data_IF_220292252597
#
_entry.id   IF_220292252597
#
_cell.length_a   1.000
_cell.length_b   1.000
_cell.length_c   1.000
_cell.angle_alpha   90.00
_cell.angle_beta   90.00
_cell.angle_gamma   90.00
#
_symmetry.space_group_name_H-M   'P 1'
#
loop_
_entity.id
_entity.type
_entity.pdbx_description
1 polymer ?
#
# COMPACT_ATOMS: atom_id res chain seq x y z
N UNK A 1 -7.31 -2.93 -9.79
CA UNK A 1 -8.14 -3.03 -8.08
C UNK A 1 -6.82 -2.34 -7.94
N UNK A 2 -7.02 -1.25 -7.26
CA UNK A 2 -5.45 -1.27 -6.31
C UNK A 2 -6.39 -1.09 -4.93
N UNK A 3 -5.37 -1.37 -4.15
CA UNK A 3 -6.05 -1.54 -2.31
C UNK A 3 -5.76 -0.56 -1.37
N UNK A 4 -6.07 0.86 -1.10
CA UNK A 4 -6.13 1.58 -0.66
C UNK A 4 -6.90 1.45 0.79
N UNK A 5 -7.52 0.30 0.99
CA UNK A 5 -8.64 0.02 1.93
C UNK A 5 -7.83 -0.12 3.33
N UNK A 6 -6.64 -0.96 3.35
CA UNK A 6 -6.42 -1.59 4.51
C UNK A 6 -5.49 -0.76 5.55
N UNK A 7 -4.95 0.70 5.07
CA UNK A 7 -4.11 1.48 6.01
C UNK A 7 -5.38 1.93 6.35
N UNK A 8 -6.24 2.57 6.24
CA UNK A 8 -7.28 3.57 7.11
C UNK A 8 -7.46 2.34 8.77
N UNK A 9 -7.04 1.90 8.84
CA UNK A 9 -7.10 0.85 10.01
C UNK A 9 -5.90 0.63 10.99
N UNK A 10 -5.02 1.14 10.34
CA UNK A 10 -3.71 1.47 11.36
C UNK A 10 -4.01 2.97 12.06
N UNK A 11 -4.42 3.93 11.24
CA UNK A 11 -4.67 4.97 12.16
C UNK A 11 -5.81 5.03 13.19
N UNK A 12 -6.45 4.07 12.79
CA UNK A 12 -7.78 4.23 14.07
C UNK A 12 -6.72 3.49 15.74
N UNK A 13 -6.44 2.56 15.33
CA UNK A 13 -5.70 2.11 16.59
C UNK A 13 -4.32 3.33 17.31
N UNK A 14 -3.79 3.93 16.29
CA UNK A 14 -2.83 5.27 16.99
C UNK A 14 -4.03 6.30 17.74
N UNK A 15 -4.72 6.26 17.20
CA UNK A 15 -5.98 7.47 17.31
C UNK A 15 -6.13 6.71 18.75
N UNK A 16 -6.74 5.46 19.46
CA UNK A 16 -7.20 5.33 20.45
C UNK A 16 -5.98 5.41 22.14
N UNK A 17 -4.56 5.34 21.27
CA UNK A 17 -4.07 5.31 22.21
C UNK A 17 -3.10 6.64 23.07
N UNK A 18 -3.38 7.84 21.96
CA UNK A 18 -3.25 9.61 23.19
C UNK A 18 -4.01 9.53 24.05
N UNK A 19 -5.07 8.93 24.48
CA UNK A 19 -6.30 9.73 25.57
C UNK A 19 -6.08 8.94 27.04
N UNK A 20 -5.18 10.32 27.84
CA UNK A 20 -4.94 10.32 29.12
C UNK A 20 -4.99 11.39 29.96
N UNK A 21 -5.60 12.36 30.03
CA UNK A 21 -5.73 13.52 31.46
C UNK A 21 -6.69 13.91 31.05
N UNK A 22 -7.73 13.41 32.44
CA UNK A 22 -8.62 14.43 33.05
C UNK A 22 -9.80 13.54 33.46
N UNK A 23 -9.99 13.11 34.50
CA UNK A 23 -11.69 13.06 35.26
C UNK A 23 -11.80 11.36 36.45
N UNK A 24 -12.03 11.76 37.25
CA UNK A 24 -11.53 11.18 38.77
C UNK A 24 -13.04 10.05 38.73
N UNK A 25 -12.93 9.07 37.91
CA UNK A 25 -13.56 7.68 39.01
C UNK A 25 -13.48 6.89 37.40
N UNK A 26 -12.80 7.05 36.18
CA UNK A 26 -13.02 6.05 35.58
C UNK A 26 -11.64 5.97 35.10
N UNK A 27 -10.85 5.93 35.72
CA UNK A 27 -9.14 6.61 35.01
C UNK A 27 -8.20 5.20 35.14
N UNK A 28 -9.07 4.44 35.80
CA UNK A 28 -7.79 3.22 36.14
C UNK A 28 -7.81 2.25 34.85
N UNK A 29 -9.00 1.94 34.33
CA UNK A 29 -8.64 0.99 32.67
C UNK A 29 -7.98 1.82 31.65
N UNK A 30 -8.25 3.12 31.95
CA UNK A 30 -7.68 4.23 30.48
C UNK A 30 -6.37 4.15 30.88
N UNK A 31 -5.80 4.82 32.01
CA UNK A 31 -4.20 4.68 32.52
C UNK A 31 -4.00 3.27 32.04
N UNK A 32 -4.56 2.01 32.76
CA UNK A 32 -4.08 0.56 31.87
C UNK A 32 -3.84 0.16 30.64
N UNK A 33 -4.69 0.71 29.44
CA UNK A 33 -4.56 1.19 28.18
C UNK A 33 -3.57 1.76 27.87
N UNK A 34 -3.25 2.30 28.40
CA UNK A 34 -2.23 4.09 27.52
C UNK A 34 -0.83 3.63 28.17
N UNK A 35 -0.69 2.63 28.96
CA UNK A 35 0.43 2.51 30.39
C UNK A 35 0.94 1.29 29.12
N UNK A 36 0.23 0.20 29.08
CA UNK A 36 0.18 -0.57 28.11
C UNK A 36 1.01 -0.32 26.60
N UNK A 37 0.18 0.44 26.08
CA UNK A 37 0.71 1.17 24.76
C UNK A 37 1.79 1.96 24.86
N UNK A 38 2.34 2.47 25.79
CA UNK A 38 3.60 3.17 26.19
C UNK A 38 4.85 2.07 25.93
N UNK A 39 4.51 0.90 26.81
CA UNK A 39 5.19 0.11 26.61
C UNK A 39 5.59 -0.96 25.67
N UNK A 40 4.72 -0.97 24.66
CA UNK A 40 5.38 -1.23 23.41
C UNK A 40 6.20 -0.60 22.89
N UNK A 41 6.17 0.97 22.72
CA UNK A 41 7.20 2.24 22.16
C UNK A 41 8.24 2.08 22.94
N UNK A 42 8.50 1.56 24.49
CA UNK A 42 9.17 1.28 24.72
C UNK A 42 10.49 -0.17 25.02
N UNK A 43 9.51 -0.81 24.14
CA UNK A 43 10.30 -2.32 24.49
C UNK A 43 11.51 -2.33 23.00
N UNK A 44 11.50 -1.57 22.32
CA UNK A 44 12.52 -1.18 21.35
C UNK A 44 12.18 -2.22 20.69
N UNK A 45 11.40 -3.57 20.03
CA UNK A 45 11.34 -4.30 19.46
C UNK A 45 10.01 -4.96 19.85
N UNK A 46 9.02 -4.85 18.78
CA UNK A 46 7.80 -5.62 18.48
C UNK A 46 7.28 -6.30 17.23
N UNK A 47 6.52 -7.46 17.27
CA UNK A 47 6.20 -8.05 16.04
C UNK A 47 4.37 -7.63 16.26
N UNK A 48 3.65 -7.66 15.43
CA UNK A 48 2.60 -7.08 14.99
C UNK A 48 1.80 -8.35 13.94
N UNK A 49 0.95 -8.85 14.32
CA UNK A 49 0.35 -10.01 13.45
C UNK A 49 -1.35 -9.36 13.12
N UNK A 50 -1.30 -8.99 11.96
CA UNK A 50 -2.90 -8.53 11.62
C UNK A 50 -3.32 -9.16 10.75
N UNK A 51 -4.69 -9.72 11.09
CA UNK A 51 -5.81 -10.98 10.53
C UNK A 51 -7.39 -10.69 10.67
N UNK A 52 -7.70 -11.43 9.88
CA UNK A 52 -9.27 -11.20 9.98
C UNK A 52 -9.89 -12.54 10.51
N UNK A 53 -10.49 -12.40 11.79
CA UNK A 53 -10.73 -13.83 12.35
C UNK A 53 -12.10 -13.74 11.90
N UNK A 54 -12.85 -13.68 10.77
CA UNK A 54 -14.05 -13.39 10.62
C UNK A 54 -14.47 -14.86 9.89
N UNK A 55 -15.86 -15.54 9.56
CA UNK A 55 -16.46 -16.40 9.17
C UNK A 55 -16.69 -15.88 8.00
N UNK A 56 -16.66 -16.74 6.61
CA UNK A 56 -16.99 -16.36 5.34
C UNK A 56 -18.43 -15.96 5.58
N UNK A 57 -19.76 -16.42 6.15
CA UNK A 57 -20.72 -16.23 6.79
C UNK A 57 -20.83 -14.28 6.86
N UNK A 58 -20.00 -14.60 7.77
CA UNK A 58 -19.92 -13.18 8.25
C UNK A 58 -19.35 -11.56 7.42
N UNK A 59 -18.49 -12.23 6.43
CA UNK A 59 -17.93 -11.30 5.41
C UNK A 59 -19.09 -10.66 4.50
N UNK A 60 -20.00 -12.38 4.26
CA UNK A 60 -20.88 -12.03 3.06
C UNK A 60 -22.11 -11.19 3.60
N UNK A 61 -22.44 -11.03 5.15
CA UNK A 61 -23.17 -10.41 5.69
C UNK A 61 -23.02 -9.13 5.40
N UNK A 62 -21.78 -9.30 5.87
CA UNK A 62 -21.09 -7.31 6.01
C UNK A 62 -21.17 -6.88 4.84
N UNK A 63 -20.57 -7.12 3.43
CA UNK A 63 -21.14 -7.22 2.18
C UNK A 63 -22.47 -6.59 1.53
N UNK A 64 -23.34 -7.46 1.90
CA UNK A 64 -24.56 -7.84 1.51
C UNK A 64 -25.34 -6.42 2.05
N UNK A 65 -24.89 -6.12 3.43
CA UNK A 65 -25.08 -4.65 3.96
C UNK A 65 -24.48 -3.58 3.92
N UNK A 66 -23.65 -3.45 2.63
CA UNK A 66 -22.96 -2.03 2.10
C UNK A 66 -24.23 -2.15 1.09
N UNK A 67 -24.47 -3.46 0.58
CA UNK A 67 -25.41 -3.15 -0.70
C UNK A 67 -24.73 -3.00 -2.09
N UNK A 68 -23.17 -3.80 -1.83
CA UNK A 68 -22.52 -3.84 -2.97
C UNK A 68 -22.71 -5.44 -3.35
N UNK A 69 -22.87 -5.55 -4.65
CA UNK A 69 -23.00 -6.95 -5.31
C UNK A 69 -21.96 -7.93 -5.43
N UNK A 70 -22.63 -9.08 -4.57
CA UNK A 70 -21.01 -9.45 -3.93
C UNK A 70 -20.63 -11.07 -4.97
N UNK A 71 -21.16 -10.65 -6.21
CA UNK A 71 -21.36 -11.69 -7.43
C UNK A 71 -19.85 -12.29 -7.72
N UNK A 72 -18.72 -11.44 -7.01
CA UNK A 72 -17.61 -11.66 -7.53
C UNK A 72 -16.39 -12.29 -6.43
N UNK A 73 -17.15 -12.69 -5.05
CA UNK A 73 -16.27 -13.44 -4.20
C UNK A 73 -16.87 -14.44 -4.47
N UNK A 74 -16.76 -15.41 -4.74
CA UNK A 74 -16.83 -17.20 -4.46
C UNK A 74 -16.13 -17.39 -3.22
N UNK A 75 -16.60 -18.77 -2.51
CA UNK A 75 -15.90 -19.02 -1.31
C UNK A 75 -14.71 -19.42 -1.39
N UNK A 76 -13.88 -20.00 -2.10
CA UNK A 76 -12.50 -20.16 -2.54
C UNK A 76 -11.73 -18.72 -2.50
N UNK A 77 -12.14 -17.57 -2.92
CA UNK A 77 -11.48 -16.25 -2.82
C UNK A 77 -11.84 -15.70 -1.31
N UNK A 78 -13.26 -15.75 -0.72
CA UNK A 78 -13.21 -15.56 0.71
C UNK A 78 -12.38 -16.33 1.85
N UNK A 79 -12.52 -17.51 1.38
CA UNK A 79 -11.38 -18.63 2.46
C UNK A 79 -10.11 -18.24 2.29
N UNK A 80 -9.62 -17.95 0.91
CA UNK A 80 -8.35 -17.17 0.61
C UNK A 80 -8.02 -16.01 1.44
N UNK A 81 -8.51 -14.94 1.47
CA UNK A 81 -8.69 -13.58 2.04
C UNK A 81 -8.90 -14.04 3.44
N UNK A 82 -9.95 -14.40 4.17
CA UNK A 82 -9.62 -14.87 5.43
C UNK A 82 -8.51 -15.38 5.55
N UNK A 83 -8.15 -16.29 5.59
CA UNK A 83 -6.51 -16.95 5.87
C UNK A 83 -5.68 -16.28 5.37
N UNK A 84 -5.70 -14.89 4.75
CA UNK A 84 -3.91 -13.64 5.12
C UNK A 84 -3.58 -13.14 6.39
N UNK A 85 -2.61 -13.24 6.59
CA UNK A 85 -1.99 -12.69 7.66
C UNK A 85 -0.99 -12.31 7.43
N UNK A 86 -0.64 -10.63 7.73
CA UNK A 86 0.69 -9.76 7.72
C UNK A 86 1.16 -9.56 9.05
N UNK A 87 2.40 -10.57 9.09
CA UNK A 87 3.31 -9.88 9.95
C UNK A 87 4.42 -9.02 10.08
N UNK A 88 4.04 -7.84 11.00
CA UNK A 88 5.11 -6.83 10.68
C UNK A 88 5.92 -6.93 12.46
N UNK A 89 7.13 -6.23 11.61
CA UNK A 89 8.31 -7.01 12.92
C UNK A 89 9.29 -5.56 12.75
N UNK A 90 9.48 -4.98 13.92
CA UNK A 90 10.68 -4.25 14.06
C UNK A 90 11.43 -4.53 15.34
N UNK A 91 13.26 -4.07 15.18
CA UNK A 91 13.91 -4.23 16.22
C UNK A 91 14.73 -3.17 15.98
N UNK A 92 14.75 -2.02 16.87
CA UNK A 92 15.52 -0.49 17.57
C UNK A 92 16.69 -1.18 18.39
N UNK A 93 17.70 -1.06 17.40
CA UNK A 93 19.01 -1.68 17.89
C UNK A 93 19.55 -0.29 18.91
N UNK A 94 19.59 1.08 18.36
CA UNK A 94 19.86 2.28 19.09
C UNK A 94 18.54 3.36 19.40
N UNK A 95 18.43 3.76 20.10
CA UNK A 95 17.20 4.93 20.66
C UNK A 95 17.58 6.08 19.93
N UNK A 96 18.95 6.58 19.39
CA UNK A 96 19.66 7.68 19.06
C UNK A 96 20.21 7.47 17.66
N UNK A 97 20.09 6.45 17.25
CA UNK A 97 20.29 6.06 15.85
C UNK A 97 19.49 5.20 15.02
N UNK A 98 18.63 5.56 13.77
CA UNK A 98 18.03 4.86 13.18
C UNK A 98 18.51 4.05 12.05
N UNK A 99 19.79 4.32 11.28
CA UNK A 99 20.50 3.35 10.66
C UNK A 99 20.79 1.96 11.01
N UNK A 100 20.72 1.83 12.54
CA UNK A 100 21.05 0.80 13.17
C UNK A 100 19.40 -0.74 13.07
N UNK A 101 18.43 0.15 12.94
CA UNK A 101 16.90 -0.33 13.18
C UNK A 101 17.20 -1.35 12.00
N UNK A 102 16.30 -2.25 12.64
CA UNK A 102 15.95 -3.64 11.63
C UNK A 102 14.05 -3.97 11.24
N UNK A 103 13.53 -4.00 10.39
CA UNK A 103 12.08 -4.09 10.24
C UNK A 103 12.22 -5.26 8.94
N UNK A 104 11.08 -6.16 9.53
CA UNK A 104 10.44 -6.94 9.02
C UNK A 104 9.09 -6.78 8.35
N UNK A 105 8.80 -6.89 7.38
CA UNK A 105 7.15 -7.27 6.59
C UNK A 105 6.98 -9.18 5.84
N UNK A 106 5.96 -9.57 6.45
CA UNK A 106 5.89 -11.12 6.13
C UNK A 106 4.12 -11.30 5.79
N UNK A 107 4.40 -11.66 4.55
CA UNK A 107 3.42 -12.10 4.16
C UNK A 107 2.66 -13.61 4.03
N UNK A 108 1.41 -13.92 5.11
CA UNK A 108 0.90 -15.40 5.48
C UNK A 108 0.28 -15.68 4.97
N UNK A 109 -0.53 -16.85 4.10
CA UNK A 109 -1.67 -17.23 4.05
C UNK A 109 -1.90 -18.94 4.68
N UNK A 110 -2.83 -18.84 5.63
CA UNK A 110 -3.36 -20.48 6.97
C UNK A 110 -2.22 -20.53 7.37
N UNK A 111 -1.49 -19.78 7.94
CA UNK A 111 -0.36 -19.94 8.37
C UNK A 111 1.32 -19.93 7.48
N UNK A 112 1.09 -20.79 6.32
CA UNK A 112 1.95 -20.91 5.54
C UNK A 112 2.91 -19.29 5.29
N UNK A 113 4.09 -19.47 4.89
CA UNK A 113 4.45 -18.28 4.39
C UNK A 113 4.85 -17.79 2.91
N UNK A 114 4.63 -17.32 2.67
CA UNK A 114 4.33 -16.80 0.76
C UNK A 114 5.37 -15.52 0.33
N UNK A 115 5.77 -14.63 1.14
CA UNK A 115 6.77 -13.35 1.43
C UNK A 115 7.54 -12.61 2.26
N UNK A 116 8.52 -12.34 2.16
CA UNK A 116 8.84 -11.59 3.33
C UNK A 116 9.78 -10.50 2.53
N UNK A 117 10.04 -9.40 3.25
CA UNK A 117 10.75 -8.22 3.35
C UNK A 117 11.41 -7.73 4.32
N UNK A 118 12.67 -7.61 4.49
CA UNK A 118 13.15 -6.94 5.73
C UNK A 118 14.07 -5.97 5.36
N UNK A 119 14.33 -4.87 6.48
CA UNK A 119 15.22 -4.00 6.06
C UNK A 119 16.21 -4.09 7.51
N UNK A 120 17.66 -4.67 7.13
CA UNK A 120 18.50 -4.64 8.70
C UNK A 120 19.64 -3.61 7.56
N UNK A 121 20.03 -3.04 8.54
CA UNK A 121 21.26 -1.74 8.40
C UNK A 121 20.74 -1.16 7.24
N UNK A 122 21.74 -0.95 6.45
CA UNK A 122 21.91 -0.45 4.95
C UNK A 122 21.18 -1.01 3.73
N UNK A 123 20.42 -2.01 4.29
CA UNK A 123 20.41 -3.53 3.04
C UNK A 123 18.76 -3.99 3.27
N UNK A 124 18.21 -3.87 1.79
CA UNK A 124 16.67 -4.44 1.57
C UNK A 124 16.91 -5.83 1.71
N UNK A 125 15.99 -6.63 2.02
CA UNK A 125 16.22 -8.32 1.71
C UNK A 125 14.73 -8.58 1.25
N UNK A 126 14.57 -9.45 0.02
CA UNK A 126 13.23 -9.74 0.11
C UNK A 126 13.18 -11.53 -0.23
N UNK A 127 12.36 -12.02 -0.45
CA UNK A 127 11.81 -13.49 -0.91
C UNK A 127 10.54 -13.34 -1.21
N UNK A 128 10.19 -14.44 -2.63
CA UNK A 128 8.98 -14.40 -2.41
C UNK A 128 8.91 -16.29 -2.88
N UNK A 129 7.95 -16.97 -2.26
CA UNK A 129 7.85 -18.00 -2.57
C UNK A 129 6.89 -18.59 -3.85
N UNK A 130 7.37 -18.31 -4.85
CA UNK A 130 6.03 -18.82 -5.85
C UNK A 130 6.17 -20.02 -6.10
N UNK A 131 6.42 -21.39 -5.68
CA UNK A 131 6.15 -22.25 -5.78
C UNK A 131 5.09 -22.55 -4.72
N UNK A 132 5.38 -22.39 -3.84
CA UNK A 132 4.42 -21.85 -2.25
C UNK A 132 3.14 -21.34 -3.22
N UNK A 133 3.26 -20.35 -3.89
CA UNK A 133 1.79 -19.09 -4.42
C UNK A 133 1.33 -20.51 -5.38
N UNK A 134 1.67 -20.80 -6.21
CA UNK A 134 1.64 -21.56 -7.55
C UNK A 134 0.49 -22.65 -6.94
N UNK A 135 1.17 -23.87 -6.00
CA UNK A 135 0.62 -24.71 -5.10
C UNK A 135 -0.39 -24.36 -4.88
N UNK A 136 -0.87 -23.07 -3.90
CA UNK A 136 -2.20 -22.41 -3.22
C UNK A 136 -2.75 -21.77 -4.13
N UNK A 137 -2.42 -21.74 -5.53
CA UNK A 137 -3.12 -20.41 -6.61
C UNK A 137 -2.77 -21.24 -7.87
N UNK A 138 -3.62 -22.42 -8.03
CA UNK A 138 -3.10 -23.23 -9.51
C UNK A 138 -3.24 -22.24 -10.98
N UNK A 139 -3.95 -21.69 -10.88
CA UNK A 139 -4.58 -20.81 -11.39
C UNK A 139 -2.96 -19.57 -12.29
N UNK A 140 -2.11 -19.47 -11.22
CA UNK A 140 -1.10 -18.88 -11.18
C UNK A 140 0.20 -19.64 -11.78
N UNK A 141 0.05 -20.74 -12.04
CA UNK A 141 0.67 -22.16 -12.09
C UNK A 141 1.28 -22.09 -13.65
N UNK A 142 0.51 -21.71 -14.48
CA UNK A 142 0.49 -21.71 -15.70
C UNK A 142 1.70 -20.53 -16.53
N UNK A 143 1.32 -18.97 -15.85
CA UNK A 143 1.53 -18.06 -15.58
C UNK A 143 3.17 -17.91 -14.91
N UNK A 144 3.49 -18.94 -14.09
CA UNK A 144 5.06 -18.68 -13.20
C UNK A 144 5.47 -20.13 -14.22
N UNK A 145 5.32 -20.54 -14.95
CA UNK A 145 5.64 -22.07 -15.88
C UNK A 145 6.45 -21.34 -16.78
N UNK A 146 5.14 -21.01 -17.56
CA UNK A 146 5.51 -19.69 -18.60
C UNK A 146 6.87 -18.66 -18.16
N UNK A 147 6.66 -17.96 -17.31
CA UNK A 147 7.99 -16.89 -16.69
C UNK A 147 9.00 -17.58 -16.64
N UNK A 148 9.60 -19.00 -16.04
CA UNK A 148 10.27 -20.32 -16.18
C UNK A 148 11.16 -19.65 -17.35
N UNK A 149 9.92 -20.80 -18.25
CA UNK A 149 10.94 -21.27 -19.50
C UNK A 149 11.06 -20.07 -20.76
N UNK A 150 10.77 -18.37 -20.13
CA UNK A 150 11.13 -17.57 -20.70
C UNK A 150 12.54 -17.14 -20.43
N UNK A 151 12.42 -16.99 -19.04
CA UNK A 151 13.57 -16.72 -18.36
C UNK A 151 14.66 -18.04 -18.84
N UNK A 152 14.85 -19.31 -18.73
CA UNK A 152 15.67 -19.96 -18.83
C UNK A 152 16.11 -19.78 -20.73
N UNK A 153 14.98 -20.04 -21.34
CA UNK A 153 15.42 -19.71 -22.74
C UNK A 153 16.27 -18.06 -23.23
N UNK A 154 16.21 -16.68 -22.39
CA UNK A 154 16.64 -15.71 -22.70
C UNK A 154 18.14 -15.58 -22.08
N UNK A 155 19.08 -15.41 -22.63
CA UNK A 155 20.42 -14.83 -22.07
C UNK A 155 20.15 -13.79 -21.30
N UNK A 156 19.90 -13.59 -20.23
CA UNK A 156 19.95 -12.57 -18.99
C UNK A 156 21.14 -11.55 -18.44
N UNK A 157 22.68 -12.28 -18.91
CA UNK A 157 23.53 -12.02 -18.93
C UNK A 157 24.05 -11.73 -17.18
N UNK A 158 24.22 -10.27 -16.46
CA UNK A 158 24.30 -10.34 -15.12
C UNK A 158 23.23 -10.94 -14.33
N UNK A 159 22.30 -10.61 -15.13
CA UNK A 159 20.46 -10.73 -14.25
C UNK A 159 20.19 -12.03 -13.95
N UNK A 160 21.06 -13.33 -14.79
CA UNK A 160 20.59 -14.64 -15.09
C UNK A 160 20.53 -15.22 -13.23
N UNK A 161 21.79 -15.28 -12.61
CA UNK A 161 21.73 -15.23 -11.33
C UNK A 161 20.50 -15.19 -9.86
N UNK A 162 20.49 -13.52 -10.64
CA UNK A 162 19.09 -12.59 -9.48
C UNK A 162 18.07 -13.53 -9.88
N UNK A 163 17.82 -13.86 -11.82
CA UNK A 163 16.28 -14.12 -12.09
C UNK A 163 16.26 -15.88 -11.35
N UNK A 164 17.27 -16.04 -11.57
CA UNK A 164 17.04 -17.98 -11.17
C UNK A 164 16.94 -17.54 -9.78
N UNK A 165 17.39 -16.89 -8.83
CA UNK A 165 17.36 -17.11 -7.28
C UNK A 165 15.99 -16.74 -6.79
N UNK A 166 15.40 -15.42 -7.94
CA UNK A 166 13.87 -15.09 -7.53
C UNK A 166 12.90 -16.10 -7.61
N UNK A 167 13.07 -16.70 -9.02
CA UNK A 167 12.04 -18.04 -9.37
C UNK A 167 12.28 -19.11 -8.23
N UNK A 168 13.75 -19.53 -7.54
CA UNK A 168 13.77 -20.37 -6.50
C UNK A 168 13.22 -20.22 -5.16
N UNK A 169 12.46 -18.80 -4.85
CA UNK A 169 12.13 -18.26 -3.60
C UNK A 169 13.42 -18.13 -2.58
N UNK A 170 14.55 -17.97 -2.88
CA UNK A 170 15.85 -17.42 -2.28
C UNK A 170 15.95 -15.78 -2.03
N UNK A 171 16.50 -15.76 -1.10
CA UNK A 171 16.74 -14.32 -0.94
C UNK A 171 17.03 -13.79 -1.47
N UNK A 172 16.84 -12.28 -1.83
CA UNK A 172 17.68 -11.61 -2.95
C UNK A 172 17.48 -9.90 -2.34
N UNK A 173 18.80 -9.27 -1.74
CA UNK A 173 19.70 -8.44 -1.36
C UNK A 173 19.55 -7.13 -2.00
N UNK A 174 19.29 -5.97 -1.72
CA UNK A 174 19.93 -4.93 -2.73
C UNK A 174 20.13 -3.52 -1.70
N UNK A 175 21.24 -3.07 -1.83
CA UNK A 175 22.51 -2.34 -1.17
C UNK A 175 21.34 -0.70 -0.67
N UNK A 176 21.10 -0.38 0.28
CA UNK A 176 20.04 0.89 -0.06
C UNK A 176 21.39 1.83 1.36
N UNK A 177 22.58 1.61 1.22
CA UNK A 177 23.81 2.86 1.64
C UNK A 177 23.62 3.80 1.06
N UNK A 178 24.52 5.06 1.88
CA UNK A 178 25.13 5.65 1.65
C UNK A 178 25.81 5.86 0.63
N UNK A 179 25.08 6.56 -1.17
CA UNK A 179 25.55 6.38 -2.21
C UNK A 179 25.23 5.25 -3.36
N UNK A 180 24.10 4.33 -2.79
CA UNK A 180 23.69 3.77 -3.22
C UNK A 180 22.39 3.92 -4.12
N UNK A 181 22.37 3.47 -5.27
CA UNK A 181 20.85 4.02 -5.78
C UNK A 181 20.14 3.86 -5.41
N UNK A 182 19.50 3.16 -4.03
CA UNK A 182 18.22 3.31 -3.07
C UNK A 182 18.49 4.83 -2.64
N UNK A 183 19.31 4.53 -2.12
CA UNK A 183 19.52 5.79 -1.01
C UNK A 183 19.65 7.49 -1.86
N UNK A 184 20.55 7.53 -3.21
CA UNK A 184 19.99 8.59 -3.98
C UNK A 184 18.90 8.66 -3.98
N UNK A 185 18.10 8.04 -4.81
CA UNK A 185 16.46 7.68 -5.32
C UNK A 185 15.93 8.03 -3.79
N UNK A 186 16.03 7.78 -2.38
CA UNK A 186 15.54 7.81 -1.09
C UNK A 186 15.55 9.30 -0.73
N UNK A 187 16.86 10.00 -1.16
CA UNK A 187 16.94 11.11 -1.23
C UNK A 187 16.24 12.36 -1.46
N UNK A 188 16.05 11.90 -2.86
CA UNK A 188 15.47 12.75 -3.93
C UNK A 188 13.98 12.35 -3.42
N UNK A 189 13.72 11.50 -2.94
CA UNK A 189 12.32 10.99 -2.71
C UNK A 189 12.24 11.75 -1.53
N UNK A 190 13.28 11.79 -0.47
CA UNK A 190 12.98 12.30 0.88
C UNK A 190 13.09 14.31 0.92
N UNK A 191 13.72 14.41 -0.12
CA UNK A 191 13.49 16.34 -0.54
C UNK A 191 11.57 16.51 -0.07
N UNK A 192 11.34 15.30 -0.78
CA UNK A 192 9.80 16.00 -1.02
C UNK A 192 8.99 14.98 0.14
N UNK A 193 9.38 13.88 0.13
CA UNK A 193 8.66 12.62 1.14
C UNK A 193 8.95 12.66 2.56
N UNK A 194 10.60 13.22 2.53
CA UNK A 194 10.92 13.31 4.36
C UNK A 194 10.50 14.47 5.25
N UNK A 195 10.19 15.45 4.66
CA UNK A 195 9.05 16.48 5.14
C UNK A 195 7.93 15.52 5.54
N UNK A 196 7.42 15.48 4.40
CA UNK A 196 6.16 14.27 4.28
C UNK A 196 5.88 13.62 5.42
N UNK A 197 6.92 12.68 5.39
CA UNK A 197 6.99 11.58 6.79
C UNK A 197 7.15 11.73 8.16
N UNK A 198 8.48 13.05 8.41
CA UNK A 198 8.18 13.49 9.77
C UNK A 198 6.76 14.63 9.95
N UNK A 199 6.64 14.78 8.88
CA UNK A 199 5.48 16.01 9.22
C UNK A 199 3.95 14.93 9.32
N UNK A 200 4.01 13.24 8.48
CA UNK A 200 2.98 12.59 8.67
C UNK A 200 3.18 12.21 10.08
N UNK A 201 4.29 11.91 10.59
CA UNK A 201 4.92 10.86 11.56
C UNK A 201 4.41 12.12 13.11
N UNK A 202 4.42 13.41 12.67
CA UNK A 202 4.35 14.32 14.05
C UNK A 202 2.66 14.90 13.55
N UNK A 203 2.11 14.58 12.08
CA UNK A 203 0.16 14.59 12.57
C UNK A 203 0.01 13.31 12.72
N UNK A 204 0.29 12.03 12.67
CA UNK A 204 -0.45 11.02 13.53
C UNK A 204 -0.04 11.04 15.32
N UNK A 205 1.05 12.12 15.41
CA UNK A 205 1.11 12.13 17.23
C UNK A 205 -0.16 13.35 17.60
N UNK A 206 -0.36 13.91 16.93
CA UNK A 206 -0.87 14.99 16.63
C UNK A 206 -2.52 14.54 16.65
N UNK A 207 -3.08 13.99 15.75
CA UNK A 207 -4.42 13.08 15.61
C UNK A 207 -4.31 12.30 16.60
N UNK A 208 -3.31 11.14 17.73
CA UNK A 208 -3.41 10.90 18.83
C UNK A 208 -3.65 11.36 19.89
N UNK A 209 -2.69 12.73 20.14
CA UNK A 209 -3.51 13.96 21.35
C UNK A 209 -4.63 14.62 20.82
N UNK A 210 -5.46 14.54 19.49
CA UNK A 210 -6.61 15.29 19.39
C UNK A 210 -7.49 14.11 19.85
N UNK A 211 -7.70 12.92 19.31
CA UNK A 211 -8.13 11.74 19.75
C UNK A 211 -8.27 11.64 21.27
N UNK A 212 -6.81 12.09 21.83
CA UNK A 212 -6.76 11.64 23.16
C UNK A 212 -8.14 12.71 24.08
N UNK A 213 -8.22 13.55 23.71
CA UNK A 213 -9.29 14.75 24.08
C UNK A 213 -10.59 14.60 23.95
N UNK A 214 -11.01 13.36 22.89
CA UNK A 214 -11.97 12.76 22.53
C UNK A 214 -12.58 11.90 23.73
N UNK A 215 -14.27 11.92 24.21
CA UNK A 215 -14.83 11.05 25.21
C UNK A 215 -14.36 9.89 24.67
N UNK A 216 -13.61 9.16 24.94
CA UNK A 216 -13.10 7.95 25.01
C UNK A 216 -13.17 7.67 26.48
N UNK A 217 -14.31 6.47 26.40
CA UNK A 217 -14.51 5.51 27.56
C UNK A 217 -14.25 4.69 27.39
N UNK A 218 -13.42 4.25 28.32
CA UNK A 218 -12.48 2.39 28.51
C UNK A 218 -13.20 2.16 29.90
N UNK A 219 -13.47 0.84 29.89
CA UNK A 219 -14.07 -0.19 30.57
C UNK A 219 -13.73 -1.47 30.66
N UNK A 220 -13.64 -2.38 31.82
CA UNK A 220 -12.89 -3.43 32.07
C UNK A 220 -14.49 -4.27 31.53
N UNK A 221 -14.10 -5.79 30.70
CA UNK A 221 -14.96 -6.50 30.21
C UNK A 221 -14.63 -7.77 30.05
N UNK A 222 -13.69 -7.99 30.80
CA UNK A 222 -13.51 -9.71 31.13
C UNK A 222 -12.11 -9.62 31.86
N UNK A 223 -11.92 -10.85 31.96
CA UNK A 223 -10.09 -11.42 31.84
C UNK A 223 -9.99 -12.91 31.18
N UNK A 224 -8.84 -13.25 30.20
CA UNK A 224 -9.06 -14.65 30.00
C UNK A 224 -7.57 -14.54 29.62
N UNK A 225 -6.78 -16.24 29.46
CA UNK A 225 -5.42 -16.22 28.89
C UNK A 225 -4.92 -15.24 28.15
N UNK A 226 -5.57 -14.27 27.46
CA UNK A 226 -4.52 -12.98 27.04
C UNK A 226 -4.63 -11.94 28.15
N UNK A 227 -4.93 -11.82 29.41
CA UNK A 227 -4.96 -10.93 30.45
C UNK A 227 -6.46 -10.20 30.31
N UNK A 228 -6.24 -9.03 30.59
CA UNK A 228 -7.43 -8.09 31.01
C UNK A 228 -7.89 -7.63 29.74
N UNK A 229 -9.37 -7.68 29.35
CA UNK A 229 -9.84 -7.22 28.49
C UNK A 229 -10.66 -5.84 28.34
N UNK A 230 -9.99 -4.73 27.96
CA UNK A 230 -10.42 -3.68 28.24
C UNK A 230 -11.24 -3.06 26.81
N UNK A 231 -12.51 -2.22 26.70
CA UNK A 231 -13.01 -2.24 25.49
C UNK A 231 -12.88 0.16 25.88
N UNK A 232 -12.37 -0.02 24.98
CA UNK A 232 -12.72 1.33 24.70
C UNK A 232 -13.71 1.86 23.80
N UNK A 233 -14.75 3.06 23.87
CA UNK A 233 -15.54 3.24 23.07
C UNK A 233 -15.83 4.95 23.11
N UNK A 234 -15.65 5.51 21.81
CA UNK A 234 -15.94 6.48 20.96
C UNK A 234 -17.00 6.60 20.14
N UNK A 235 -17.47 8.03 20.23
CA UNK A 235 -18.53 8.98 19.14
C UNK A 235 -17.86 9.02 18.03
N UNK A 236 -18.29 8.46 17.14
CA UNK A 236 -17.99 8.85 15.40
C UNK A 236 -17.92 10.12 15.31
N UNK A 237 -18.87 10.76 15.53
CA UNK A 237 -18.87 12.34 15.21
C UNK A 237 -17.78 12.88 16.29
N UNK A 238 -18.36 12.98 17.29
CA UNK A 238 -17.41 13.38 17.82
C UNK A 238 -15.80 13.10 18.00
N UNK A 239 -15.38 11.89 17.45
CA UNK A 239 -13.87 11.47 16.82
C UNK A 239 -13.52 12.72 15.63
N UNK A 240 -14.51 12.26 14.40
CA UNK A 240 -14.46 12.61 13.42
C UNK A 240 -14.14 14.57 13.70
N UNK A 241 -15.19 14.92 14.40
CA UNK A 241 -15.24 16.51 14.26
C UNK A 241 -13.89 16.71 15.05
N UNK A 242 -12.98 15.89 15.54
CA UNK A 242 -11.39 16.67 16.18
C UNK A 242 -10.42 16.30 15.22
N UNK A 243 -10.85 15.61 14.06
CA UNK A 243 -9.97 15.20 13.34
C UNK A 243 -9.67 15.83 12.00
N UNK A 244 -11.47 16.07 11.45
CA UNK A 244 -11.87 16.73 10.29
C UNK A 244 -10.97 17.43 9.60
N UNK A 245 -10.03 18.77 10.02
CA UNK A 245 -9.33 19.27 9.10
C UNK A 245 -8.03 19.02 9.07
N UNK A 246 -7.75 17.71 10.10
CA UNK A 246 -6.17 17.30 9.54
C UNK A 246 -6.53 16.26 8.69
N UNK A 247 -7.73 15.13 8.33
CA UNK A 247 -7.87 14.54 7.37
C UNK A 247 -7.57 14.44 6.24
N UNK A 248 -7.85 15.43 5.08
CA UNK A 248 -7.67 15.28 3.80
C UNK A 248 -5.97 15.29 3.82
N UNK A 249 -4.81 15.79 5.00
CA UNK A 249 -3.19 16.04 4.43
C UNK A 249 -2.87 14.15 5.20
N UNK A 250 -3.85 13.97 6.33
CA UNK A 250 -3.34 12.64 6.20
C UNK A 250 -3.80 11.49 5.44
N UNK A 251 -4.99 10.96 4.38
CA UNK A 251 -5.30 10.78 3.43
C UNK A 251 -4.61 10.58 2.73
N UNK A 252 -3.85 12.35 2.00
CA UNK A 252 -3.28 12.37 0.78
C UNK A 252 -1.59 11.77 0.99
N UNK A 253 -0.91 11.82 2.96
CA UNK A 253 -0.12 11.49 3.25
C UNK A 253 -0.29 9.65 3.02
N UNK A 254 -1.24 8.93 3.01
CA UNK A 254 -1.81 7.79 3.04
C UNK A 254 -1.78 7.18 1.72
N UNK A 255 -2.58 7.73 0.56
CA UNK A 255 -2.75 7.12 -0.39
C UNK A 255 -2.74 8.87 -1.68
N UNK A 256 -1.64 8.58 -1.84
CA UNK A 256 -1.24 9.69 -2.79
C UNK A 256 -2.50 9.72 -3.90
N UNK A 257 -2.68 10.44 -4.57
CA UNK A 257 -3.39 10.51 -5.86
C UNK A 257 -5.10 9.63 -5.67
N UNK A 258 -5.45 9.10 -4.51
CA UNK A 258 -6.75 8.66 -4.44
C UNK A 258 -7.51 9.47 -4.72
N UNK A 259 -7.56 10.89 -4.63
CA UNK A 259 -8.66 11.47 -5.36
C UNK A 259 -8.88 12.40 -3.65
N UNK A 260 -8.21 13.02 -2.52
CA UNK A 260 -8.44 13.47 -1.59
C UNK A 260 -9.23 14.94 -2.30
N UNK A 261 -9.12 15.09 -3.22
CA UNK A 261 -10.19 16.53 -3.40
C UNK A 261 -11.88 16.01 -3.14
N UNK A 262 -12.02 14.89 -3.28
CA UNK A 262 -13.43 14.09 -3.16
C UNK A 262 -13.79 15.01 -1.32
N UNK A 263 -14.57 15.84 -1.19
CA UNK A 263 -14.53 16.62 -0.05
C UNK A 263 -14.85 15.65 0.97
N UNK A 264 -13.80 15.37 1.88
CA UNK A 264 -13.89 15.17 3.30
C UNK A 264 -15.58 15.49 4.04
N UNK A 265 -16.18 14.64 4.05
CA UNK A 265 -17.46 14.99 4.78
C UNK A 265 -17.65 16.14 5.88
N UNK A 266 -18.37 17.18 5.86
CA UNK A 266 -18.55 17.50 7.17
C UNK A 266 -19.03 17.02 8.77
N UNK A 267 -18.21 17.18 9.62
CA UNK A 267 -18.66 16.17 10.83
C UNK A 267 -19.68 15.71 11.23
N UNK A 268 -20.94 16.71 10.67
CA UNK A 268 -22.26 16.77 10.86
C UNK A 268 -23.08 15.60 9.79
N UNK A 269 -22.10 15.61 8.90
CA UNK A 269 -23.19 14.49 7.94
C UNK A 269 -22.58 12.75 8.17
N UNK A 270 -21.31 12.57 9.13
CA UNK A 270 -20.63 11.73 9.84
C UNK A 270 -21.41 10.96 10.97
N UNK A 271 -22.45 9.95 10.80
CA UNK A 271 -23.14 9.68 11.84
C UNK A 271 -22.63 9.52 13.35
N UNK A 272 -23.46 10.07 13.95
CA UNK A 272 -23.27 9.85 15.23
C UNK A 272 -23.69 8.14 16.24
N UNK A 273 -22.47 7.75 16.27
CA UNK A 273 -22.61 6.36 16.70
C UNK A 273 -21.27 6.22 17.86
N UNK A 274 -21.61 4.94 18.68
CA UNK A 274 -20.70 4.85 19.52
C UNK A 274 -20.36 3.41 18.81
N UNK A 275 -19.02 3.48 18.92
CA UNK A 275 -17.98 2.47 18.06
C UNK A 275 -17.26 1.92 19.17
N UNK A 276 -16.49 0.83 19.23
CA UNK A 276 -15.53 0.35 20.01
C UNK A 276 -14.38 -0.27 19.60
N UNK A 277 -13.70 -0.82 20.36
CA UNK A 277 -12.18 -1.58 20.18
C UNK A 277 -11.88 -2.29 21.22
N UNK A 278 -11.24 -3.27 21.27
CA UNK A 278 -11.64 -4.26 22.83
C UNK A 278 -9.91 -4.67 22.54
N UNK A 279 -9.65 -4.18 23.56
CA UNK A 279 -7.94 -4.56 23.92
C UNK A 279 -7.52 -5.50 24.87
N UNK A 280 -6.67 -6.49 24.83
CA UNK A 280 -6.14 -7.54 25.95
C UNK A 280 -4.68 -6.74 26.16
N UNK A 281 -4.54 -6.69 27.92
CA UNK A 281 -3.32 -6.33 28.55
C UNK A 281 -3.32 -7.32 29.61
N UNK A 282 -2.11 -7.81 29.23
CA UNK A 282 -1.11 -8.81 29.90
C UNK A 282 0.05 -8.16 30.92
N UNK A 283 0.29 -8.27 31.97
CA UNK A 283 1.36 -7.86 32.74
C UNK A 283 1.69 -6.33 32.34
N UNK A 284 1.30 -5.56 32.15
CA UNK A 284 0.87 -4.21 31.86
C UNK A 284 1.70 -3.96 29.93
N UNK A 285 1.75 -5.09 29.04
CA UNK A 285 2.15 -5.00 27.92
C UNK A 285 0.80 -5.17 27.41
N UNK A 286 0.39 -4.64 26.40
CA UNK A 286 -1.20 -5.26 25.12
C UNK A 286 -0.18 -6.39 24.61
N UNK A 287 -1.48 -7.12 24.64
CA UNK A 287 -1.39 -8.49 24.02
C UNK A 287 -2.25 -8.60 22.33
N UNK A 288 -3.11 -7.99 22.45
CA UNK A 288 -3.88 -7.79 20.93
C UNK A 288 -5.02 -6.74 21.14
N UNK A 289 -5.18 -6.16 19.97
CA UNK A 289 -6.46 -5.33 19.40
C UNK A 289 -7.24 -5.59 18.42
N UNK A 290 -8.49 -5.63 18.53
CA UNK A 290 -9.59 -6.30 17.79
C UNK A 290 -10.32 -5.05 17.42
N UNK A 291 -10.85 -4.85 16.12
CA UNK A 291 -12.33 -3.62 15.94
C UNK A 291 -13.42 -4.25 14.72
N UNK A 292 -14.09 -4.42 15.13
CA UNK A 292 -15.26 -5.02 13.98
C UNK A 292 -16.30 -4.07 13.06
N UNK A 293 -15.41 -4.32 12.25
CA UNK A 293 -15.89 -2.85 10.60
C UNK A 293 -17.66 -3.25 10.33
N UNK A 294 -17.78 -4.15 11.17
CA UNK A 294 -19.86 -4.05 11.52
C UNK A 294 -20.45 -3.02 11.44
N UNK A 295 -19.90 -2.71 12.77
CA UNK A 295 -20.23 -1.56 13.69
C UNK A 295 -20.37 -0.23 12.84
N UNK A 296 -19.86 0.13 11.88
CA UNK A 296 -19.53 1.17 10.69
C UNK A 296 -21.28 1.19 10.01
N UNK A 297 -21.69 0.19 10.04
CA UNK A 297 -23.05 -0.04 8.98
C UNK A 297 -23.97 0.79 9.92
N UNK A 298 -25.04 1.07 8.81
CA UNK A 298 -26.69 1.37 9.28
C UNK A 298 -26.98 1.03 10.19
N UNK A 299 -26.86 -0.75 10.29
CA UNK A 299 -27.68 -1.92 10.33
C UNK A 299 -26.25 -3.01 10.29
N UNK A 300 -25.64 -2.90 11.59
CA UNK A 300 -24.90 -4.10 11.81
C UNK A 300 -25.24 -5.40 11.58
N UNK A 301 -24.44 -5.87 10.47
CA UNK A 301 -24.74 -7.34 10.15
C UNK A 301 -23.39 -8.14 9.79
N UNK A 302 -23.19 -9.63 9.97
CA UNK A 302 -21.99 -9.89 10.28
C UNK A 302 -21.35 -9.43 11.49
N UNK A 303 -19.74 -9.83 10.96
CA UNK A 303 -18.48 -9.49 11.83
C UNK A 303 -17.39 -9.64 10.85
N UNK A 304 -16.46 -8.35 10.70
CA UNK A 304 -15.67 -7.67 9.71
C UNK A 304 -14.73 -7.73 10.73
N UNK A 305 -14.18 -8.78 11.90
CA UNK A 305 -13.20 -8.33 12.50
C UNK A 305 -11.61 -8.33 11.71
N UNK A 306 -11.19 -6.91 12.19
CA UNK A 306 -9.56 -6.61 12.41
C UNK A 306 -9.39 -6.86 13.72
N UNK A 307 -8.11 -7.97 13.33
CA UNK A 307 -7.56 -8.42 14.56
C UNK A 307 -5.72 -8.15 14.28
N UNK A 308 -5.29 -7.70 15.47
CA UNK A 308 -4.22 -7.66 15.65
C UNK A 308 -3.54 -7.84 17.03
N UNK A 309 -2.37 -8.69 16.59
CA UNK A 309 -1.92 -9.74 18.12
C UNK A 309 -0.55 -9.15 17.77
N UNK A 310 -0.29 -8.71 19.42
CA UNK A 310 0.71 -7.99 19.42
C UNK A 310 1.91 -8.88 20.36
N UNK A 311 3.17 -8.92 20.39
CA UNK A 311 4.41 -9.85 20.71
C UNK A 311 5.26 -8.63 20.60
N UNK A 312 5.36 -7.39 21.85
CA UNK A 312 6.59 -6.94 22.76
C UNK A 312 8.14 -7.34 22.90
N UNK A 313 9.11 -7.21 22.82
CA UNK A 313 10.21 -7.14 22.81
C UNK A 313 10.83 -9.18 22.41
N UNK A 314 10.50 -9.23 21.36
CA UNK A 314 10.46 -10.91 20.94
C UNK A 314 10.99 -10.47 19.12
N UNK A 315 11.63 -10.15 18.34
CA UNK A 315 11.96 -10.45 17.65
C UNK A 315 13.62 -9.76 17.22
N UNK A 316 14.62 -10.90 17.23
CA UNK A 316 15.92 -10.06 16.25
C UNK A 316 15.41 -10.18 15.00
N UNK A 317 15.29 -9.08 14.50
CA UNK A 317 15.46 -9.09 13.01
C UNK A 317 16.97 -9.09 12.23
N UNK A 318 17.25 -10.09 11.49
CA UNK A 318 18.76 -10.77 11.21
C UNK A 318 18.35 -10.62 9.72
N UNK A 319 19.70 -10.09 8.96
CA UNK A 319 19.92 -10.30 7.46
C UNK A 319 19.62 -11.66 7.25
N UNK A 320 19.51 -12.27 6.27
CA UNK A 320 19.66 -13.78 5.36
C UNK A 320 21.10 -14.08 5.26
N UNK A 321 21.92 -15.19 5.78
CA UNK A 321 23.15 -15.44 5.36
C UNK A 321 23.08 -15.68 3.63
N UNK A 322 21.83 -16.08 2.81
CA UNK A 322 22.28 -16.79 1.69
C UNK A 322 21.26 -15.76 0.69
N UNK A 323 21.80 -14.51 0.49
CA UNK A 323 21.27 -13.62 -0.14
C UNK A 323 21.70 -13.58 -0.97
N UNK A 324 21.25 -13.46 -2.08
CA UNK A 324 21.72 -13.32 -3.91
C UNK A 324 22.07 -11.58 -4.27
N UNK A 325 22.97 -11.36 -4.29
CA UNK A 325 22.76 -9.50 -4.63
C UNK A 325 22.27 -8.81 -5.59
N UNK A 326 21.67 -7.92 -5.58
CA UNK A 326 21.50 -7.27 -6.74
C UNK A 326 22.34 -6.00 -7.15
N UNK A 327 23.54 -6.38 -8.02
CA UNK A 327 23.72 -5.22 -8.86
C UNK A 327 23.42 -4.40 -9.69
N UNK A 328 22.56 -3.58 -8.89
CA UNK A 328 22.14 -2.38 -10.07
C UNK A 328 22.91 -1.61 -11.04
N UNK A 329 23.98 -1.53 -10.03
CA UNK A 329 24.72 -0.69 -11.47
C UNK A 329 25.15 -1.93 -12.46
N UNK A 330 25.50 -3.06 -12.64
CA UNK A 330 25.60 -3.97 -13.73
C UNK A 330 24.53 -4.41 -14.65
N UNK A 331 23.35 -3.83 -13.88
CA UNK A 331 22.06 -4.23 -14.45
C UNK A 331 21.78 -3.01 -15.39
N UNK A 332 21.88 -2.18 -15.00
CA UNK A 332 21.74 -0.66 -15.61
C UNK A 332 22.59 -0.44 -17.06
N UNK A 333 24.05 -0.58 -16.85
CA UNK A 333 25.11 -0.81 -17.35
C UNK A 333 24.88 -1.71 -18.66
N UNK A 334 24.28 -2.71 -18.29
CA UNK A 334 24.30 -4.27 -19.02
C UNK A 334 22.82 -3.82 -20.23
N UNK A 335 21.89 -3.65 -19.55
CA UNK A 335 20.39 -3.23 -19.86
C UNK A 335 20.63 -2.34 -21.40
N UNK A 336 21.31 -1.12 -20.77
CA UNK A 336 21.50 -0.01 -21.78
C UNK A 336 20.47 1.53 -21.68
N UNK A 337 19.45 0.56 -20.54
CA UNK A 337 18.27 1.71 -20.33
C UNK A 337 18.35 2.57 -19.16
N UNK A 338 18.86 3.81 -19.76
CA UNK A 338 18.41 4.98 -18.95
C UNK A 338 17.68 4.59 -17.21
N UNK A 339 18.44 5.33 -16.16
CA UNK A 339 18.14 4.97 -14.84
C UNK A 339 16.98 5.55 -14.66
N UNK A 340 15.95 6.74 -15.27
CA UNK A 340 14.40 7.39 -15.72
C UNK A 340 14.09 6.50 -15.87
N UNK A 341 14.24 5.43 -16.68
CA UNK A 341 12.79 5.09 -17.83
C UNK A 341 12.63 3.28 -16.82
N UNK A 342 13.44 3.17 -15.94
CA UNK A 342 13.45 1.85 -15.24
C UNK A 342 12.26 2.40 -14.30
N UNK A 343 12.27 2.99 -13.02
CA UNK A 343 11.36 3.64 -12.12
C UNK A 343 10.33 4.65 -12.36
N UNK A 344 10.45 5.61 -13.62
CA UNK A 344 9.41 6.24 -13.70
C UNK A 344 8.59 5.64 -14.79
N UNK A 345 7.41 4.28 -13.31
CA UNK A 345 6.19 4.38 -13.72
C UNK A 345 5.08 4.61 -14.63
N UNK A 346 5.34 4.51 -16.02
CA UNK A 346 4.91 5.53 -17.36
C UNK A 346 4.37 6.94 -16.94
N UNK A 347 4.98 7.31 -15.93
CA UNK A 347 4.67 8.87 -15.59
C UNK A 347 6.27 9.33 -16.40
N UNK A 348 5.61 10.55 -17.45
CA UNK A 348 6.98 11.12 -17.38
C UNK A 348 7.67 11.88 -16.46
N UNK A 349 8.79 11.98 -16.41
CA UNK A 349 9.38 12.77 -15.75
C UNK A 349 9.04 14.35 -15.81
N UNK A 350 8.50 14.52 -14.77
CA UNK A 350 7.66 15.88 -14.86
C UNK A 350 8.98 16.99 -14.96
N UNK A 351 9.80 16.67 -14.90
CA UNK A 351 10.75 17.79 -15.72
C UNK A 351 11.44 17.60 -16.66
N UNK A 352 11.54 16.88 -17.39
CA UNK A 352 11.86 17.05 -18.78
C UNK A 352 10.85 17.56 -19.62
N UNK A 353 11.12 18.86 -20.13
CA UNK A 353 10.65 19.75 -21.01
C UNK A 353 10.00 19.14 -22.38
N UNK A 354 8.76 18.32 -22.22
CA UNK A 354 8.13 17.65 -23.57
C UNK A 354 8.31 18.28 -24.58
N UNK A 355 9.65 18.33 -25.13
CA UNK A 355 9.78 19.75 -26.26
C UNK A 355 9.95 18.99 -27.73
N UNK A 356 9.88 17.61 -27.77
CA UNK A 356 9.88 16.74 -28.53
C UNK A 356 8.66 16.20 -28.72
N UNK A 357 7.58 16.53 -30.19
CA UNK A 357 6.77 16.04 -30.56
C UNK A 357 6.21 14.67 -30.72
N UNK A 358 7.68 14.10 -30.88
CA UNK A 358 7.35 12.55 -30.77
C UNK A 358 7.38 11.60 -29.35
N UNK A 359 7.57 12.36 -28.35
CA UNK A 359 7.57 11.79 -26.98
C UNK A 359 5.71 12.08 -26.44
N UNK A 360 5.39 12.73 -27.06
CA UNK A 360 4.09 13.26 -26.63
C UNK A 360 3.14 12.78 -27.57
N UNK A 361 3.56 12.40 -28.81
CA UNK A 361 2.53 11.68 -29.67
C UNK A 361 3.09 9.92 -29.25
N UNK A 362 4.12 9.27 -28.42
CA UNK A 362 4.29 8.24 -28.02
C UNK A 362 3.15 7.98 -26.73
N UNK A 363 3.55 9.08 -25.91
CA UNK A 363 2.38 9.37 -24.77
C UNK A 363 0.79 8.96 -24.74
N UNK A 364 0.46 9.41 -25.71
CA UNK A 364 -0.70 9.35 -26.62
C UNK A 364 -1.24 8.59 -26.75
N UNK A 365 0.01 7.37 -27.67
CA UNK A 365 0.08 6.05 -27.85
C UNK A 365 -0.41 5.28 -26.90
N UNK A 366 0.30 5.02 -25.47
CA UNK A 366 -0.05 4.52 -24.20
C UNK A 366 -1.32 4.86 -23.72
N UNK A 367 -1.69 6.26 -24.00
CA UNK A 367 -3.06 6.41 -23.17
C UNK A 367 -4.37 6.04 -24.33
N UNK A 368 -4.05 5.92 -25.20
CA UNK A 368 -4.66 4.41 -26.41
C UNK A 368 -4.90 3.10 -25.60
N UNK A 369 -3.54 2.26 -25.27
CA UNK A 369 -3.85 0.75 -24.57
C UNK A 369 -4.44 0.96 -23.53
N UNK A 370 -3.76 2.33 -22.57
CA UNK A 370 -4.55 2.15 -21.41
C UNK A 370 -6.05 2.54 -21.08
N UNK A 371 -7.30 3.14 -22.01
CA UNK A 371 -8.60 2.96 -22.28
C UNK A 371 -8.69 2.08 -23.04
N UNK A 372 -8.30 1.27 -23.52
CA UNK A 372 -8.40 0.32 -24.12
C UNK A 372 -8.75 -1.04 -23.06
N UNK A 373 -7.92 -1.35 -22.56
CA UNK A 373 -7.53 -2.21 -21.09
C UNK A 373 -9.01 -1.75 -20.49
N UNK A 374 -9.31 -0.31 -20.10
CA UNK A 374 -10.13 -0.26 -19.22
C UNK A 374 -11.19 -0.60 -20.16
N UNK A 375 -11.45 -0.18 -20.99
CA UNK A 375 -12.91 -0.69 -21.77
C UNK A 375 -12.93 -2.18 -22.09
N UNK A 376 -11.98 -3.09 -21.92
CA UNK A 376 -11.90 -4.38 -22.12
C UNK A 376 -11.98 -4.85 -23.59
N UNK A 377 -10.80 -3.93 -24.12
CA UNK A 377 -10.95 -4.01 -25.69
C UNK A 377 -9.21 -4.84 -26.01
N UNK A 378 -8.72 -5.50 -26.99
CA UNK A 378 -8.15 -6.43 -27.56
C UNK A 378 -6.68 -5.92 -27.95
N UNK A 379 -7.44 -4.18 -28.34
CA UNK A 379 -6.37 -3.80 -28.89
C UNK A 379 -6.79 -1.82 -29.58
N UNK A 380 -6.18 -1.23 -28.63
CA UNK A 380 -6.34 0.34 -28.54
C UNK A 380 -6.92 0.82 -30.70
N UNK A 381 -8.08 1.59 -30.28
CA UNK A 381 -8.91 2.31 -31.68
C UNK A 381 -9.05 3.57 -31.58
N UNK A 382 -9.40 4.22 -32.48
CA UNK A 382 -9.59 5.36 -33.19
C UNK A 382 -11.06 5.72 -32.19
N UNK A 383 -11.59 4.97 -31.89
CA UNK A 383 -12.84 5.25 -31.42
C UNK A 383 -12.96 5.77 -29.76
N UNK A 384 -11.66 5.49 -29.14
CA UNK A 384 -11.30 6.13 -27.98
C UNK A 384 -10.60 7.09 -28.39
N UNK A 385 -10.38 7.90 -29.16
CA UNK A 385 -10.08 9.32 -29.62
C UNK A 385 -10.79 10.10 -28.90
N UNK A 386 -11.79 10.53 -28.32
CA UNK A 386 -12.64 11.65 -27.82
C UNK A 386 -12.11 11.27 -25.95
N UNK A 387 -11.93 10.15 -25.70
CA UNK A 387 -11.73 9.58 -23.78
C UNK A 387 -10.15 10.29 -24.37
N UNK A 388 -9.30 10.15 -24.78
CA UNK A 388 -7.80 10.29 -24.89
C UNK A 388 -7.53 12.02 -25.05
N UNK A 389 -8.73 12.54 -26.03
CA UNK A 389 -8.07 13.80 -25.85
C UNK A 389 -9.03 14.85 -24.53
N UNK A 390 -9.98 13.99 -24.08
CA UNK A 390 -10.82 15.01 -22.67
C UNK A 390 -9.60 15.33 -21.88
N UNK A 391 -8.54 13.71 -21.81
CA UNK A 391 -7.32 13.53 -20.79
C UNK A 391 -6.82 14.81 -20.66
N UNK A 392 -6.37 15.26 -22.12
CA UNK A 392 -5.28 16.25 -22.51
C UNK A 392 -6.18 17.78 -22.70
N UNK A 393 -7.71 17.92 -22.19
CA UNK A 393 -8.27 18.89 -22.28
C UNK A 393 -7.84 19.92 -21.35
N UNK A 394 -7.30 21.11 -21.96
CA UNK A 394 -6.48 22.18 -20.87
C UNK A 394 -5.12 22.63 -21.33
N UNK A 395 -4.48 21.47 -21.24
CA UNK A 395 -3.22 21.55 -21.41
C UNK A 395 -2.77 23.04 -22.26
N UNK A 396 -1.10 23.33 -21.34
CA UNK A 396 -0.64 24.67 -22.13
C UNK A 396 1.06 24.38 -22.83
N UNK A 397 1.06 24.53 -23.87
CA UNK A 397 0.74 24.26 -25.48
C UNK A 397 -0.75 23.43 -25.54
N UNK A 398 -1.81 23.80 -26.13
CA UNK A 398 -2.61 23.08 -26.50
C UNK A 398 -2.31 21.66 -27.23
N UNK A 399 -2.53 20.42 -26.76
CA UNK A 399 -2.46 19.39 -27.87
C UNK A 399 -3.35 18.84 -28.57
N UNK A 400 -3.42 19.25 -29.91
CA UNK A 400 -4.44 18.53 -31.25
C UNK A 400 -4.60 17.16 -31.31
N UNK A 401 -5.28 16.50 -31.24
CA UNK A 401 -5.44 14.86 -31.60
C UNK A 401 -6.56 15.05 -32.98
N UNK A 402 -5.70 14.57 -33.93
CA UNK A 402 -7.30 14.44 -35.29
C UNK A 402 -7.08 13.07 -35.54
N UNK A 403 -8.09 12.08 -35.76
CA UNK A 403 -7.99 10.84 -36.66
C UNK A 403 -7.56 10.71 -38.61
N UNK A 404 -6.65 10.67 -38.84
CA UNK A 404 -6.50 10.37 -40.36
C UNK A 404 -6.24 8.95 -40.92
N UNK A 405 -7.42 8.67 -41.53
CA UNK A 405 -7.12 7.16 -41.91
C UNK A 405 -7.67 6.29 -40.56
N UNK A 406 -6.72 5.52 -40.47
CA UNK A 406 -6.47 4.79 -39.41
C UNK A 406 -5.06 5.09 -38.16
N UNK A 407 -5.04 6.27 -38.51
CA UNK A 407 -3.73 7.09 -37.95
C UNK A 407 -4.72 7.93 -36.78
N UNK A 408 -3.62 8.60 -35.83
CA UNK A 408 -3.74 9.46 -35.11
C UNK A 408 -2.62 10.84 -35.34
N UNK A 409 -3.08 12.07 -35.96
CA UNK A 409 -2.21 13.06 -36.12
C UNK A 409 -2.06 13.97 -34.63
N UNK A 410 -1.09 13.83 -34.30
CA UNK A 410 -1.02 14.32 -32.64
C UNK A 410 0.02 15.63 -33.13
N UNK A 411 -0.59 17.48 -32.73
CA UNK A 411 0.20 18.43 -32.79
C UNK A 411 0.22 18.58 -31.54
N UNK A 412 1.09 19.70 -31.19
CA UNK A 412 1.79 20.34 -30.01
C UNK A 412 2.95 21.40 -30.42
N UNK A 413 2.87 22.54 -29.59
CA UNK A 413 3.73 23.57 -29.73
C UNK A 413 4.02 23.78 -31.25
N UNK A 414 3.48 23.77 -32.27
CA UNK A 414 3.02 23.98 -33.73
C UNK A 414 4.11 22.71 -34.64
N UNK A 415 4.54 21.71 -33.88
CA UNK A 415 4.78 20.44 -34.68
C UNK A 415 3.95 19.60 -34.51
N UNK A 416 4.34 18.66 -35.40
CA UNK A 416 2.95 17.73 -36.16
C UNK A 416 3.73 16.17 -35.91
N UNK A 417 3.34 15.26 -35.09
CA UNK A 417 3.62 13.73 -35.68
C UNK A 417 2.10 12.99 -35.81
N UNK A 418 2.55 12.07 -36.49
CA UNK A 418 1.81 10.55 -36.82
C UNK A 418 1.99 9.15 -36.47
N UNK A 419 1.03 8.94 -35.50
CA UNK A 419 0.96 8.26 -34.98
C UNK A 419 0.24 6.85 -35.17
N UNK A 420 0.53 5.47 -35.24
CA UNK A 420 0.01 4.63 -35.67
C UNK A 420 -0.27 4.03 -34.55
N UNK A 421 -1.22 3.28 -34.09
CA UNK A 421 -1.30 2.76 -32.71
C UNK A 421 -1.29 1.37 -32.76
N UNK A 422 -0.98 1.03 -32.06
CA UNK A 422 -0.33 -0.66 -31.71
C UNK A 422 -1.75 -1.67 -32.37
N UNK A 423 -0.76 -2.93 -32.36
CA UNK A 423 -2.00 -3.56 -33.03
C UNK A 423 -2.20 -4.20 -31.64
N UNK A 424 -1.98 -4.23 -30.31
CA UNK A 424 -2.23 -4.82 -29.41
C UNK A 424 -1.83 -3.96 -28.12
N UNK A 425 -2.67 -5.04 -27.05
CA UNK A 425 -1.97 -3.69 -25.49
C UNK A 425 -0.50 -3.67 -24.79
N UNK A 426 0.34 -4.71 -25.88
CA UNK A 426 1.65 -4.45 -25.17
C UNK A 426 2.74 -4.15 -26.04
N UNK A 427 2.38 -3.56 -27.96
CA UNK A 427 3.55 -3.53 -28.16
C UNK A 427 3.40 -1.89 -28.40
N UNK A 428 4.17 -1.17 -28.40
CA UNK A 428 4.32 0.01 -29.22
C UNK A 428 3.97 0.63 -30.10
N UNK A 429 3.36 1.88 -30.28
CA UNK A 429 3.10 2.39 -31.17
C UNK A 429 4.07 3.12 -32.19
N UNK A 430 3.40 3.12 -33.80
CA UNK A 430 4.83 4.01 -34.17
C UNK A 430 4.60 5.02 -34.38
N UNK A 431 5.54 6.31 -34.20
CA UNK A 431 5.26 7.56 -34.35
C UNK A 431 6.02 7.63 -35.34
N UNK A 432 5.85 8.99 -36.46
CA UNK A 432 6.58 9.46 -37.74
C UNK A 432 6.42 10.89 -37.72
N UNK A 433 7.60 11.59 -37.67
CA UNK A 433 7.80 12.97 -37.32
C UNK A 433 6.85 13.79 -38.78
N UNK A 434 6.03 14.40 -38.36
CA UNK A 434 5.37 15.19 -39.80
C UNK A 434 3.84 14.43 -39.89
N UNK A 435 2.85 15.24 -40.75
CA UNK A 435 1.48 15.17 -40.63
C UNK A 435 1.32 13.68 -41.34
N UNK A 436 0.12 13.10 -40.88
CA UNK A 436 -0.50 11.72 -41.27
C UNK A 436 -0.97 12.60 -42.59
#
# INVERSE_FOLDING_TARGET
>A
MSSPRALAVGALLTLVAGTAACGVSSVAPKVQLRDALEAIGEAGAATFTTSLPSSPEDVRAFIDATGEDDGSLDDTMLEQLLGIEVLAAYDRRDREDVADDAGRVQFRIDGDEYGEVRAVEETAYFRVDLDGLSERFPEMGDDVDTLRDDLEATDLGAFQPVAEAALAGEWLSLDAGEGSFLAEQTEAMEEESGQQAEEFQQQLLDLAEQAAKASVTVRKAGTDDLGERLVASVNTRDLYSQVEDDLPELLEGVAPGAGAGEAVPPADEVPSRDVSASFWVQDDVLRRVELDLAQFLEEPAGHLVVRIDIAAGKPTVEAPDDAVEIDLEALMAESGVAMEDVLGGGGYPEDVPVTEIEDVAFGVGYDFQYYAEMEGLDAPTLDLLPLVAEYYAGMEPPLEMVAVGERVQVAYDGEVACLTLPADLVSEGVVVLGPC
#
